data_IF_337534866264
#
_entry.id   IF_337534866264
#
_cell.length_a   1.000
_cell.length_b   1.000
_cell.length_c   1.000
_cell.angle_alpha   90.00
_cell.angle_beta   90.00
_cell.angle_gamma   90.00
#
_symmetry.space_group_name_H-M   'P 1'
#
loop_
_entity.id
_entity.type
_entity.pdbx_description
1 polymer ?
#
# COMPACT_ATOMS: atom_id res chain seq x y z
N UNK A 1 10.72 53.95 -63.56
CA UNK A 1 11.95 52.63 -62.61
C UNK A 1 10.96 52.00 -61.34
N UNK A 2 10.67 50.99 -61.43
CA UNK A 2 9.91 50.60 -60.60
C UNK A 2 11.09 49.49 -59.60
N UNK A 3 11.05 49.37 -58.39
CA UNK A 3 11.98 49.19 -57.85
C UNK A 3 11.07 47.95 -57.00
N UNK A 4 11.48 46.60 -56.97
CA UNK A 4 11.18 45.46 -56.01
C UNK A 4 11.59 45.39 -55.07
N UNK A 5 10.62 45.32 -54.10
CA UNK A 5 11.64 44.86 -52.55
C UNK A 5 11.64 43.04 -52.39
N UNK A 6 12.71 42.40 -52.43
CA UNK A 6 12.60 41.15 -52.20
C UNK A 6 12.25 41.35 -50.47
N UNK A 7 11.24 40.45 -49.97
CA UNK A 7 10.74 40.46 -48.64
C UNK A 7 11.68 38.99 -48.36
N UNK A 8 12.65 37.98 -47.27
CA UNK A 8 13.07 37.41 -47.18
C UNK A 8 12.29 36.91 -46.12
N UNK A 9 11.89 36.13 -46.26
CA UNK A 9 11.26 34.88 -45.25
C UNK A 9 12.43 34.26 -44.31
N UNK A 10 12.42 34.68 -43.28
CA UNK A 10 13.12 34.02 -42.00
C UNK A 10 12.07 32.69 -41.52
N UNK A 11 12.37 31.51 -41.76
CA UNK A 11 11.71 30.01 -41.39
C UNK A 11 12.38 29.97 -39.71
N UNK A 12 11.62 30.12 -38.72
CA UNK A 12 11.57 29.65 -37.84
C UNK A 12 11.76 28.41 -37.56
N UNK A 13 12.53 27.59 -37.46
CA UNK A 13 12.48 26.08 -37.37
C UNK A 13 12.62 25.67 -35.61
N UNK A 14 11.55 25.39 -35.03
CA UNK A 14 11.29 24.78 -33.51
C UNK A 14 11.51 23.44 -33.59
N UNK A 15 12.92 23.27 -33.00
CA UNK A 15 13.24 21.96 -32.91
C UNK A 15 12.47 21.39 -31.93
N UNK A 16 11.49 21.17 -31.65
CA UNK A 16 11.28 20.29 -30.35
C UNK A 16 12.12 19.29 -29.73
N UNK A 17 12.40 20.11 -28.58
CA UNK A 17 13.52 19.16 -27.68
C UNK A 17 12.58 18.11 -27.12
N UNK A 18 12.66 16.70 -27.29
CA UNK A 18 11.73 15.68 -26.55
C UNK A 18 12.86 15.91 -25.23
N UNK A 19 12.27 15.83 -24.56
CA UNK A 19 12.75 15.22 -23.10
C UNK A 19 12.46 14.06 -22.85
N UNK A 20 13.19 12.93 -22.36
CA UNK A 20 13.31 11.98 -21.87
C UNK A 20 12.30 11.57 -20.96
N UNK A 21 11.15 11.42 -21.03
CA UNK A 21 10.30 11.09 -19.62
C UNK A 21 11.18 9.39 -19.23
N UNK A 22 11.80 10.25 -18.43
CA UNK A 22 12.73 8.63 -17.28
C UNK A 22 11.18 8.59 -16.90
N UNK A 23 10.74 7.11 -17.54
CA UNK A 23 10.14 6.04 -16.85
C UNK A 23 10.44 5.69 -15.36
N UNK A 24 10.14 6.52 -14.33
CA UNK A 24 10.10 6.58 -13.47
C UNK A 24 9.35 4.74 -12.85
N UNK A 25 10.24 3.56 -13.21
CA UNK A 25 9.61 1.99 -13.09
C UNK A 25 8.51 2.33 -12.10
N UNK A 26 7.42 3.26 -12.17
CA UNK A 26 6.16 2.82 -11.12
C UNK A 26 5.70 1.59 -10.93
N UNK A 27 6.14 0.84 -9.76
CA UNK A 27 5.67 -0.21 -9.32
C UNK A 27 4.35 0.12 -9.43
N UNK A 28 3.31 -1.18 -10.06
CA UNK A 28 1.75 -1.58 -10.35
C UNK A 28 0.87 -0.82 -9.02
N UNK A 29 0.97 0.48 -9.14
CA UNK A 29 0.28 0.80 -7.57
C UNK A 29 -1.46 0.87 -7.94
N UNK A 30 -1.60 0.80 -9.48
CA UNK A 30 -3.11 0.91 -9.51
C UNK A 30 -3.86 -0.46 -9.67
N UNK A 31 -2.56 -0.82 -10.29
CA UNK A 31 -3.00 -2.38 -10.41
C UNK A 31 -2.80 -3.31 -8.78
N UNK A 32 -2.16 -2.68 -7.66
CA UNK A 32 -2.33 -3.12 -6.73
C UNK A 32 -3.22 -2.48 -5.83
N UNK A 33 -3.50 -1.57 -6.04
CA UNK A 33 -4.82 -0.71 -5.26
C UNK A 33 -6.11 -1.57 -6.01
N UNK A 34 -6.13 -1.68 -7.12
CA UNK A 34 -7.58 -2.85 -7.51
C UNK A 34 -7.72 -4.03 -6.94
N UNK A 35 -6.11 -4.82 -6.56
CA UNK A 35 -6.07 -5.98 -6.04
C UNK A 35 -6.58 -5.59 -4.30
N UNK A 36 -6.40 -4.88 -3.39
CA UNK A 36 -6.92 -4.28 -2.60
C UNK A 36 -8.38 -4.02 -2.76
N UNK A 37 -9.16 -3.41 -3.11
CA UNK A 37 -10.37 -2.93 -3.61
C UNK A 37 -11.07 -4.94 -3.78
N UNK A 38 -10.74 -5.64 -4.54
CA UNK A 38 -10.98 -7.08 -4.56
C UNK A 38 -11.14 -7.49 -2.95
N UNK A 39 -10.93 -7.07 -1.95
CA UNK A 39 -10.91 -7.40 -0.52
C UNK A 39 -11.81 -6.64 0.48
N UNK A 40 -12.65 -6.02 -0.06
CA UNK A 40 -13.74 -4.62 0.04
C UNK A 40 -14.71 -5.88 0.86
N UNK A 41 -14.85 -6.40 2.01
CA UNK A 41 -16.18 -6.85 3.11
C UNK A 41 -15.65 -7.44 4.11
N UNK A 42 -16.38 -8.22 4.55
CA UNK A 42 -15.78 -9.01 6.14
C UNK A 42 -15.13 -10.57 6.15
N UNK A 43 -13.79 -10.16 6.50
CA UNK A 43 -12.97 -11.73 6.71
C UNK A 43 -12.58 -12.22 8.00
N UNK A 44 -12.91 -13.30 8.45
CA UNK A 44 -13.03 -13.97 9.30
C UNK A 44 -11.47 -14.77 9.21
N UNK A 45 -10.38 -15.08 10.17
CA UNK A 45 -9.49 -16.11 10.38
C UNK A 45 -9.47 -17.22 9.65
N UNK A 46 -8.94 -17.87 9.02
CA UNK A 46 -9.10 -19.06 8.86
C UNK A 46 -8.59 -20.07 10.43
N UNK A 47 -9.70 -21.34 10.42
CA UNK A 47 -9.56 -21.90 11.25
C UNK A 47 -7.94 -22.84 11.64
N UNK A 48 -7.03 -22.69 10.51
CA UNK A 48 -5.88 -23.31 11.06
C UNK A 48 -5.19 -22.25 11.92
N UNK A 49 -5.51 -21.23 11.79
CA UNK A 49 -5.16 -19.95 12.87
C UNK A 49 -5.19 -19.44 14.20
N UNK A 50 -3.81 -19.79 15.15
CA UNK A 50 -4.62 -20.25 16.38
C UNK A 50 -4.99 -18.25 17.32
N UNK A 51 -4.55 -17.61 16.63
CA UNK A 51 -5.50 -16.52 16.99
C UNK A 51 -6.56 -15.83 16.08
N UNK A 52 -7.86 -15.44 16.97
CA UNK A 52 -9.01 -15.60 16.13
C UNK A 52 -8.86 -13.73 15.80
N UNK A 53 -9.53 -13.34 14.77
CA UNK A 53 -9.69 -11.87 14.45
C UNK A 53 -10.56 -12.19 13.43
N UNK A 54 -10.80 -10.23 12.98
CA UNK A 54 -11.39 -10.21 11.89
C UNK A 54 -11.20 -9.15 11.49
N UNK A 55 -11.54 -9.01 9.86
CA UNK A 55 -11.06 -7.86 9.04
C UNK A 55 -12.37 -7.19 8.86
N UNK A 56 -12.74 -5.82 8.43
CA UNK A 56 -13.41 -5.15 7.93
C UNK A 56 -12.60 -4.35 6.75
N UNK A 57 -12.70 -4.65 5.33
CA UNK A 57 -12.50 -3.97 4.24
C UNK A 57 -13.56 -3.18 3.78
N UNK A 58 -13.22 -1.58 3.82
CA UNK A 58 -14.51 -0.74 2.67
C UNK A 58 -13.69 0.45 2.13
N UNK A 59 -14.04 0.47 0.97
CA UNK A 59 -14.11 1.45 0.29
C UNK A 59 -14.62 3.01 0.57
N UNK A 60 -13.80 4.01 0.95
CA UNK A 60 -13.92 4.81 1.51
C UNK A 60 -12.87 6.63 0.95
N UNK A 61 -13.66 7.29 0.90
CA UNK A 61 -13.33 9.19 0.77
C UNK A 61 -13.40 9.18 -1.17
N UNK A 62 -14.32 8.43 -1.60
CA UNK A 62 -15.11 8.43 -2.87
C UNK A 62 -14.18 7.66 -3.66
N UNK A 63 -13.90 6.29 -3.37
CA UNK A 63 -13.05 5.01 -3.90
C UNK A 63 -11.74 5.61 -3.77
N UNK A 64 -11.01 6.80 -3.46
CA UNK A 64 -9.81 6.37 -3.85
C UNK A 64 -8.95 6.22 -2.07
N UNK A 65 -9.41 5.84 -1.40
CA UNK A 65 -8.57 4.95 -0.01
C UNK A 65 -9.61 3.68 -0.07
N UNK A 66 -8.44 2.44 0.71
CA UNK A 66 -9.91 1.55 1.28
C UNK A 66 -9.48 1.56 2.83
N UNK A 67 -9.89 1.38 3.57
CA UNK A 67 -10.05 1.48 4.71
C UNK A 67 -10.08 -0.11 5.14
N UNK A 68 -8.79 -0.64 5.88
CA UNK A 68 -9.01 -1.80 7.00
C UNK A 68 -9.39 -1.46 8.44
N UNK A 69 -10.39 -2.18 9.01
CA UNK A 69 -10.34 -2.60 10.61
C UNK A 69 -9.87 -3.54 11.23
N UNK A 70 -8.67 -4.10 11.61
CA UNK A 70 -8.61 -5.51 11.91
C UNK A 70 -9.60 -5.86 14.06
N UNK A 71 -9.74 -6.66 14.32
CA UNK A 71 -9.84 -6.49 15.54
C UNK A 71 -9.96 -7.75 15.59
N UNK A 72 -9.46 -8.02 17.40
CA UNK A 72 -9.21 -9.45 18.01
C UNK A 72 -9.03 -8.81 19.63
N UNK A 73 -9.24 -10.15 19.98
CA UNK A 73 -9.03 -10.10 21.65
C UNK A 73 -7.58 -10.49 21.77
N UNK A 74 -6.70 -9.71 22.86
CA UNK A 74 -5.90 -9.89 23.02
C UNK A 74 -5.91 -10.10 25.21
N UNK A 75 -5.65 -10.92 25.71
CA UNK A 75 -6.02 -10.87 27.32
C UNK A 75 -6.90 -10.70 28.02
N UNK A 76 -8.01 -10.94 26.84
CA UNK A 76 -9.52 -10.78 27.17
C UNK A 76 -9.97 -9.73 26.85
N UNK A 77 -9.09 -9.14 26.14
CA UNK A 77 -9.55 -7.21 26.15
C UNK A 77 -10.18 -7.30 24.51
N UNK A 78 -10.59 -6.48 24.07
CA UNK A 78 -10.78 -6.13 22.80
C UNK A 78 -9.78 -5.08 22.21
N UNK A 79 -9.22 -5.30 20.93
CA UNK A 79 -8.15 -4.67 20.11
C UNK A 79 -8.38 -4.10 18.56
N UNK A 80 -8.31 -2.89 18.96
CA UNK A 80 -8.75 -2.91 17.01
C UNK A 80 -7.99 -2.17 16.50
N UNK A 81 -7.44 -1.94 15.40
CA UNK A 81 -6.21 -1.50 14.79
C UNK A 81 -7.08 -1.10 13.02
N UNK A 82 -6.26 -0.30 12.40
CA UNK A 82 -6.68 0.62 11.29
C UNK A 82 -5.46 1.22 10.70
N UNK A 83 -5.45 0.59 8.84
CA UNK A 83 -4.85 0.65 8.07
C UNK A 83 -5.70 0.97 6.75
N UNK A 84 -4.88 2.42 6.60
CA UNK A 84 -5.58 2.95 5.45
C UNK A 84 -4.36 2.72 4.31
N UNK A 85 -5.16 2.52 2.91
CA UNK A 85 -4.59 2.41 1.98
C UNK A 85 -4.71 3.08 0.87
N UNK A 86 -3.63 3.71 -0.04
CA UNK A 86 -4.26 4.90 -1.20
C UNK A 86 -2.99 5.21 -1.92
N UNK A 87 -2.94 5.74 -3.00
CA UNK A 87 -2.10 5.99 -4.16
C UNK A 87 -1.47 7.14 -3.56
N UNK A 88 -0.40 7.32 -4.28
CA UNK A 88 0.53 8.73 -3.93
C UNK A 88 1.09 8.56 -5.51
N UNK A 89 0.46 9.59 -6.54
CA UNK A 89 1.13 9.00 -8.21
C UNK A 89 0.30 7.59 -8.29
N UNK A 90 1.49 6.79 -8.56
CA UNK A 90 1.36 5.60 -8.61
C UNK A 90 2.08 4.40 -7.88
N UNK A 91 2.48 5.18 -6.73
CA UNK A 91 2.60 4.33 -5.75
C UNK A 91 1.76 3.97 -4.79
N UNK A 92 1.39 2.82 -4.71
CA UNK A 92 0.55 1.81 -3.57
C UNK A 92 1.83 2.40 -2.25
N UNK A 93 0.65 2.93 -1.45
CA UNK A 93 1.24 3.28 0.11
C UNK A 93 -0.10 2.92 1.02
N UNK A 94 0.43 2.50 2.12
CA UNK A 94 -0.52 2.26 3.21
C UNK A 94 0.09 3.43 4.68
N UNK A 95 -0.46 3.22 5.43
CA UNK A 95 -0.50 3.76 7.34
C UNK A 95 -1.66 3.01 7.67
N UNK A 96 -0.41 2.63 9.07
CA UNK A 96 -1.12 1.81 9.95
C UNK A 96 -1.20 2.51 11.11
N UNK A 97 -1.89 2.58 11.71
CA UNK A 97 -2.76 3.05 13.55
C UNK A 97 -2.52 1.80 14.57
N UNK A 98 -1.06 1.90 14.71
CA UNK A 98 -0.68 0.36 15.57
C UNK A 98 -1.37 0.71 17.13
N UNK A 99 -1.53 -0.68 17.55
CA UNK A 99 -1.61 -0.72 19.21
C UNK A 99 -0.43 -0.15 19.74
N UNK A 100 0.48 -0.12 19.44
CA UNK A 100 2.06 0.82 19.88
C UNK A 100 2.01 1.82 20.34
N UNK A 101 1.20 2.64 19.52
CA UNK A 101 0.85 4.26 19.41
C UNK A 101 1.74 4.90 18.90
N UNK A 102 2.26 4.10 17.48
CA UNK A 102 2.72 4.69 16.46
C UNK A 102 1.98 4.45 15.11
N UNK A 103 2.53 5.51 14.17
CA UNK A 103 2.18 5.11 12.73
C UNK A 103 3.21 4.91 11.63
N UNK A 104 3.54 3.68 11.63
CA UNK A 104 4.02 3.24 10.21
C UNK A 104 3.29 3.62 8.84
N UNK A 105 4.38 3.95 8.17
CA UNK A 105 3.76 4.61 6.73
C UNK A 105 4.58 3.16 5.55
N UNK A 106 4.20 2.88 4.89
CA UNK A 106 4.88 2.01 3.86
C UNK A 106 4.27 2.19 2.51
N UNK A 107 5.37 1.83 2.05
CA UNK A 107 4.98 1.99 0.56
C UNK A 107 5.31 0.35 -0.16
N UNK A 108 4.33 0.36 -1.23
CA UNK A 108 3.97 -1.07 -1.62
C UNK A 108 5.02 -1.43 -3.12
N UNK A 109 4.96 -2.93 -3.48
CA UNK A 109 5.55 -3.12 -4.36
C UNK A 109 4.29 -4.36 -4.89
N UNK A 110 3.99 -4.57 -6.41
CA UNK A 110 3.01 -5.57 -6.53
C UNK A 110 3.64 -6.13 -7.56
N UNK A 111 3.47 -7.37 -7.74
CA UNK A 111 3.77 -8.87 -8.45
C UNK A 111 3.03 -9.23 -9.02
N UNK A 112 2.38 -8.93 -10.11
CA UNK A 112 1.19 -9.62 -10.51
C UNK A 112 1.54 -11.39 -10.64
N UNK A 113 2.40 -11.66 -11.36
CA UNK A 113 2.66 -13.21 -11.05
C UNK A 113 2.43 -13.78 -10.28
N UNK A 114 2.83 -13.44 -9.01
CA UNK A 114 3.13 -14.03 -7.75
C UNK A 114 1.63 -13.71 -6.72
N UNK A 115 0.79 -13.00 -7.47
CA UNK A 115 0.07 -12.12 -7.18
C UNK A 115 0.29 -11.69 -5.25
N UNK A 116 1.30 -10.78 -5.20
CA UNK A 116 1.65 -10.83 -3.66
C UNK A 116 2.29 -9.20 -4.05
N UNK A 117 1.44 -8.56 -2.58
CA UNK A 117 1.70 -6.90 -2.59
C UNK A 117 2.32 -7.04 -1.70
N UNK A 118 3.73 -6.23 -0.96
CA UNK A 118 4.63 -6.26 0.16
C UNK A 118 4.90 -4.71 0.22
N UNK A 119 5.13 -4.62 0.78
CA UNK A 119 4.67 -3.21 1.67
C UNK A 119 6.12 -2.91 2.76
N UNK A 120 7.48 -1.82 2.43
CA UNK A 120 8.22 -1.34 2.89
C UNK A 120 8.28 -0.13 3.46
N UNK A 121 8.64 -0.41 4.67
CA UNK A 121 8.77 0.71 5.86
C UNK A 121 9.27 1.84 5.16
N UNK A 122 8.99 2.77 4.88
CA UNK A 122 9.08 4.61 4.64
C UNK A 122 9.12 5.36 5.69
N UNK A 123 8.57 5.52 6.73
CA UNK A 123 8.50 6.58 7.92
C UNK A 123 7.61 6.29 8.81
N UNK A 124 7.90 6.66 10.18
CA UNK A 124 6.59 6.61 11.46
C UNK A 124 6.50 7.48 12.65
N UNK A 125 5.33 8.23 12.23
CA UNK A 125 4.87 8.59 13.47
C UNK A 125 4.68 8.69 14.31
N UNK A 126 4.93 9.54 15.76
CA UNK A 126 4.94 9.11 16.88
C UNK A 126 5.89 7.98 17.51
N UNK A 127 6.96 7.86 17.16
CA UNK A 127 7.80 6.48 17.35
C UNK A 127 8.99 7.37 18.83
N UNK A 128 9.22 7.30 19.60
CA UNK A 128 10.10 7.51 20.80
C UNK A 128 11.33 7.59 20.76
N UNK A 129 11.64 6.17 20.10
CA UNK A 129 13.20 5.66 20.32
C UNK A 129 13.10 4.76 19.10
N UNK A 130 14.45 5.02 18.29
CA UNK A 130 14.98 3.70 17.69
C UNK A 130 14.04 2.34 17.94
N UNK A 131 14.39 2.25 19.35
CA UNK A 131 13.99 0.99 19.77
C UNK A 131 12.64 0.48 20.26
N UNK A 132 11.65 1.45 19.90
CA UNK A 132 10.56 1.52 19.73
C UNK A 132 9.73 0.39 19.08
N UNK A 133 9.12 -0.36 19.51
CA UNK A 133 8.47 -1.39 18.69
C UNK A 133 7.50 -0.89 17.50
N UNK A 134 7.24 -1.35 16.57
CA UNK A 134 6.36 -1.35 15.60
C UNK A 134 6.00 -2.03 14.29
N UNK A 135 5.59 -1.81 13.49
CA UNK A 135 5.34 -3.15 12.32
C UNK A 135 6.46 -2.34 11.59
N UNK A 136 6.77 -2.86 10.61
CA UNK A 136 8.01 -2.87 9.63
C UNK A 136 8.00 -3.43 8.45
N UNK A 137 7.29 -4.31 7.92
CA UNK A 137 7.07 -4.99 6.81
C UNK A 137 5.45 -5.54 7.15
N UNK A 138 5.10 -5.30 5.65
CA UNK A 138 4.15 -6.16 5.31
C UNK A 138 3.62 -7.09 3.94
N UNK A 139 3.02 -8.21 3.80
CA UNK A 139 2.93 -9.00 2.92
C UNK A 139 1.59 -9.42 2.54
N UNK A 140 0.56 -9.36 1.29
CA UNK A 140 -0.27 -9.61 1.36
C UNK A 140 0.14 -10.76 -0.28
N UNK A 141 -1.08 -11.69 0.01
CA UNK A 141 -0.89 -12.78 -0.97
C UNK A 141 -2.46 -13.09 -1.10
N UNK A 142 -2.63 -12.73 -2.70
CA UNK A 142 -3.89 -13.05 -2.96
C UNK A 142 -4.14 -14.12 -3.56
N UNK A 143 -5.06 -15.65 -3.12
CA UNK A 143 -4.74 -16.68 -3.30
C UNK A 143 -6.37 -17.15 -4.42
N UNK A 144 -7.89 -16.44 -4.04
CA UNK A 144 -8.58 -16.44 -4.98
C UNK A 144 -9.41 -15.71 -4.08
N UNK A 145 -10.99 -15.80 -4.97
CA UNK A 145 -11.82 -14.30 -4.57
C UNK A 145 -12.21 -14.64 -2.77
N UNK A 146 -11.57 -15.83 -2.42
CA UNK A 146 -12.47 -15.93 -0.89
C UNK A 146 -11.42 -15.97 0.42
N UNK A 147 -10.20 -16.29 -0.23
CA UNK A 147 -8.96 -16.67 0.33
C UNK A 147 -7.90 -15.28 -0.10
N UNK A 148 -7.21 -15.01 1.48
CA UNK A 148 -6.04 -14.18 0.80
C UNK A 148 -5.25 -14.39 2.71
N UNK A 149 -3.92 -13.98 2.33
CA UNK A 149 -3.00 -14.33 3.36
C UNK A 149 -2.27 -12.64 3.39
N UNK A 150 -2.13 -12.57 4.81
CA UNK A 150 -1.02 -11.64 5.30
C UNK A 150 0.32 -12.17 6.23
N UNK A 151 1.54 -11.85 6.37
CA UNK A 151 2.43 -11.34 7.01
C UNK A 151 2.86 -10.51 7.64
N UNK A 152 2.75 -9.81 8.86
CA UNK A 152 3.35 -8.77 9.32
C UNK A 152 4.34 -8.84 10.00
N UNK A 153 5.38 -8.40 10.20
CA UNK A 153 6.64 -8.29 10.73
C UNK A 153 6.79 -7.35 11.66
N UNK A 154 6.68 -7.35 13.17
CA UNK A 154 6.73 -6.24 14.09
C UNK A 154 9.08 -6.49 14.29
N UNK A 155 8.96 -4.92 14.33
CA UNK A 155 10.72 -4.44 15.05
C UNK A 155 10.21 -4.25 15.71
N UNK A 156 11.54 -4.14 16.94
CA UNK A 156 11.40 -3.29 18.34
C UNK A 156 13.37 -3.78 18.19
N UNK A 157 13.84 -2.60 19.41
CA UNK A 157 15.33 -2.74 19.22
C UNK A 157 16.17 -3.30 17.98
N UNK A 158 15.63 -2.50 17.04
CA UNK A 158 16.14 -2.47 15.70
C UNK A 158 16.54 -3.59 15.05
N UNK A 159 15.41 -5.19 15.51
CA UNK A 159 15.33 -6.41 14.71
C UNK A 159 14.28 -6.93 14.88
N UNK A 160 13.85 -7.77 13.46
CA UNK A 160 13.02 -8.09 13.80
C UNK A 160 12.20 -9.15 14.96
N UNK A 161 11.46 -8.76 15.68
CA UNK A 161 10.85 -9.77 16.82
C UNK A 161 10.32 -10.49 16.75
N UNK A 162 8.99 -10.42 15.63
CA UNK A 162 7.98 -11.40 15.33
C UNK A 162 7.75 -11.36 14.06
N UNK A 163 7.20 -12.03 13.44
CA UNK A 163 6.75 -12.82 12.44
C UNK A 163 5.18 -12.84 12.04
N UNK A 164 4.02 -12.56 12.20
CA UNK A 164 2.62 -13.24 12.34
C UNK A 164 1.70 -13.10 10.74
N UNK A 165 1.92 -14.85 10.51
CA UNK A 165 1.14 -14.99 9.54
C UNK A 165 -0.11 -15.47 9.57
N UNK A 166 -1.33 -14.46 9.08
CA UNK A 166 -2.48 -15.00 9.10
C UNK A 166 -3.37 -15.11 7.62
N UNK A 167 -4.08 -16.40 7.41
CA UNK A 167 -4.67 -16.64 6.33
C UNK A 167 -6.42 -16.38 6.65
N UNK A 168 -7.04 -15.58 6.40
CA UNK A 168 -8.29 -14.96 5.56
C UNK A 168 -8.88 -16.02 4.86
N UNK A 169 -9.91 -15.71 5.44
CA UNK A 169 -11.90 -15.95 4.69
C UNK A 169 -12.58 -15.21 4.62
N UNK A 170 -13.61 -15.32 3.25
CA UNK A 170 -14.26 -14.09 3.19
C UNK A 170 -15.57 -15.11 3.79
N UNK A 171 -16.29 -14.23 5.06
CA UNK A 171 -17.31 -14.34 5.78
C UNK A 171 -18.33 -14.26 4.74
N UNK A 172 -19.53 -15.34 4.78
CA UNK A 172 -20.33 -15.85 4.15
C UNK A 172 -22.14 -14.81 4.73
#
# INVERSE_FOLDING_TARGET
MKSAARILAVGLVLAALAIPQSGMAGGNGTAAFEQLKSLVGHWETDKSNMNKATLDLELTSGGTAVLEKFRMVEDGKPVEMITLYYLDGDQIKLTHYCMAGNQPTMHGTYAPESKTLKFELESITNLKSADTGHMHHATYTFIDNDHFKTTWTFRKEQKDAFTEDVTYVRAK
#
